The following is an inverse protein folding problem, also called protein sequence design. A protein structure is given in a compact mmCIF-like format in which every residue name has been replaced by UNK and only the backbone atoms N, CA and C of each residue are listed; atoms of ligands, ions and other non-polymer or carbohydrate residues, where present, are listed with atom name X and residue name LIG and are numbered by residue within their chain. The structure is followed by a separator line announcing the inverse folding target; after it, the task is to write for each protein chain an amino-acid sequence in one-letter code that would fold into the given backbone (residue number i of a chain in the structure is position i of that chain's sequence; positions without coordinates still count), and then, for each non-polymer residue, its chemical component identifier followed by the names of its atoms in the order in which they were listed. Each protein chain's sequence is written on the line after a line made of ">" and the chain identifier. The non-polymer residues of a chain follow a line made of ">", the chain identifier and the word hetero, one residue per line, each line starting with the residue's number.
data_IF_095697561871
#
_entry.id   IF_095697561871
#
_cell.length_a   1.000
_cell.length_b   1.000
_cell.length_c   1.000
_cell.angle_alpha   90.00
_cell.angle_beta   90.00
_cell.angle_gamma   90.00
#
_symmetry.space_group_name_H-M   'P 1'
#
loop_
_entity.id
_entity.type
_entity.pdbx_description
1 polymer ?
#
# COMPACT_ATOMS: atom_id res chain seq x y z
N UNK A 1 -32.84 -14.99 -11.41
CA UNK A 1 -32.08 -14.55 -12.65
C UNK A 1 -31.25 -13.97 -11.62
N UNK A 2 -29.84 -14.00 -11.42
CA UNK A 2 -28.94 -13.69 -11.36
C UNK A 2 -28.04 -13.47 -11.60
N UNK A 3 -27.07 -11.98 -11.99
CA UNK A 3 -26.38 -11.76 -12.84
C UNK A 3 -24.90 -12.18 -12.39
N UNK A 4 -24.27 -13.48 -13.27
CA UNK A 4 -23.17 -13.43 -13.53
C UNK A 4 -22.79 -12.09 -13.86
N UNK A 5 -21.76 -12.11 -12.99
CA UNK A 5 -20.77 -10.31 -13.06
C UNK A 5 -19.75 -10.59 -13.26
N UNK A 6 -18.96 -10.23 -14.37
CA UNK A 6 -17.59 -10.80 -14.97
C UNK A 6 -17.16 -10.77 -13.54
N UNK A 7 -15.98 -11.81 -13.67
CA UNK A 7 -14.58 -12.02 -12.74
C UNK A 7 -13.85 -10.57 -12.90
N UNK A 8 -14.37 -9.60 -11.73
CA UNK A 8 -14.51 -8.24 -11.59
C UNK A 8 -13.39 -8.02 -10.31
N UNK A 9 -12.12 -7.72 -10.85
CA UNK A 9 -10.82 -7.25 -10.00
C UNK A 9 -11.51 -6.08 -9.26
N UNK A 10 -11.79 -6.03 -8.37
CA UNK A 10 -12.41 -4.60 -7.31
C UNK A 10 -11.25 -3.65 -7.12
N UNK A 11 -10.82 -2.72 -8.11
CA UNK A 11 -9.94 -1.48 -8.11
C UNK A 11 -10.60 -0.67 -7.62
N UNK A 12 -10.05 -0.20 -6.19
CA UNK A 12 -10.10 1.04 -5.61
C UNK A 12 -9.78 2.30 -6.24
N UNK A 13 -10.13 2.89 -7.36
CA UNK A 13 -10.50 4.10 -7.71
C UNK A 13 -10.76 5.15 -6.58
N UNK A 14 -10.51 5.52 -5.70
CA UNK A 14 -11.34 6.86 -4.76
C UNK A 14 -11.56 7.68 -6.05
N UNK A 15 -12.80 8.15 -6.16
CA UNK A 15 -13.32 9.19 -7.13
C UNK A 15 -15.05 8.65 -7.10
N UNK A 16 -15.84 8.90 -6.05
CA UNK A 16 -17.30 8.91 -6.42
C UNK A 16 -18.01 7.76 -6.99
N UNK A 17 -18.76 7.16 -5.46
CA UNK A 17 -19.39 5.91 -6.01
C UNK A 17 -19.39 5.12 -7.03
N UNK A 18 -18.76 4.59 -7.02
CA UNK A 18 -18.99 3.36 -8.18
C UNK A 18 -17.38 2.43 -7.89
N UNK A 19 -17.83 1.12 -7.74
CA UNK A 19 -16.42 0.36 -7.68
C UNK A 19 -16.60 -0.24 -8.89
N UNK A 20 -15.58 0.01 -10.25
CA UNK A 20 -15.10 -0.01 -10.89
C UNK A 20 -14.21 -0.91 -11.40
N UNK A 21 -15.33 -2.39 -11.13
CA UNK A 21 -14.56 -3.28 -10.73
C UNK A 21 -13.98 -3.78 -12.53
N UNK A 22 -12.54 -3.84 -12.54
CA UNK A 22 -12.24 -4.19 -14.04
C UNK A 22 -11.86 -6.14 -14.39
N UNK A 23 -12.30 -6.15 -15.31
CA UNK A 23 -11.98 -7.26 -15.56
C UNK A 23 -11.02 -7.92 -16.00
N UNK A 24 -10.53 -9.25 -15.10
CA UNK A 24 -9.22 -9.91 -15.33
C UNK A 24 -8.85 -9.97 -16.45
N UNK A 25 -9.53 -10.26 -17.90
CA UNK A 25 -8.94 -10.26 -18.57
C UNK A 25 -7.75 -9.31 -19.03
N UNK A 26 -8.51 -7.75 -18.67
CA UNK A 26 -7.84 -6.28 -19.19
C UNK A 26 -6.69 -6.41 -18.78
N UNK A 27 -6.78 -7.00 -17.11
CA UNK A 27 -5.33 -7.08 -15.77
C UNK A 27 -4.45 -7.57 -17.00
N UNK A 28 -4.30 -9.10 -17.27
CA UNK A 28 -3.99 -9.65 -17.40
C UNK A 28 -3.61 -9.23 -19.12
N UNK A 29 -4.02 -8.94 -19.89
CA UNK A 29 -3.46 -8.10 -20.82
C UNK A 29 -2.40 -6.97 -20.64
N UNK A 30 -2.64 -5.97 -19.92
CA UNK A 30 -1.84 -4.92 -19.45
C UNK A 30 -0.57 -5.18 -19.16
N UNK A 31 -0.80 -6.38 -18.11
CA UNK A 31 0.52 -7.21 -17.46
C UNK A 31 1.42 -7.60 -18.57
N UNK A 32 0.46 -8.08 -20.35
CA UNK A 32 1.22 -9.03 -21.22
C UNK A 32 1.55 -10.29 -21.19
N UNK A 33 0.58 -10.98 -20.21
CA UNK A 33 0.43 -12.29 -20.10
C UNK A 33 -0.60 -12.44 -21.16
N UNK A 34 -1.24 -12.08 -21.50
CA UNK A 34 -2.16 -12.58 -22.47
C UNK A 34 -2.48 -11.47 -23.50
N UNK A 35 -2.41 -12.15 -24.96
CA UNK A 35 -2.83 -10.79 -26.08
C UNK A 35 -4.72 -11.10 -26.34
N UNK A 36 -4.53 -9.70 -27.11
CA UNK A 36 -6.11 -9.77 -27.06
C UNK A 36 -6.98 -10.58 -27.93
N UNK A 37 -6.55 -11.43 -28.75
CA UNK A 37 -6.77 -12.71 -29.74
C UNK A 37 -6.91 -13.81 -28.62
N UNK A 38 -6.10 -13.77 -27.59
CA UNK A 38 -6.42 -14.74 -26.73
C UNK A 38 -7.73 -14.69 -25.59
N UNK A 39 -8.19 -13.73 -25.00
CA UNK A 39 -9.11 -13.16 -24.71
C UNK A 39 -10.25 -13.06 -25.29
N UNK A 40 -10.25 -12.86 -26.73
CA UNK A 40 -11.36 -13.40 -27.23
C UNK A 40 -11.64 -14.69 -27.49
N UNK A 41 -11.22 -15.67 -27.98
CA UNK A 41 -10.69 -16.89 -27.73
C UNK A 41 -11.79 -17.50 -26.96
N UNK A 42 -11.20 -17.02 -25.91
CA UNK A 42 -11.64 -17.28 -23.80
C UNK A 42 -12.93 -16.92 -23.78
N UNK A 43 -13.06 -15.79 -24.09
CA UNK A 43 -14.76 -15.19 -24.18
C UNK A 43 -15.68 -16.43 -25.07
N UNK A 44 -15.16 -16.25 -26.29
CA UNK A 44 -16.52 -17.01 -26.51
C UNK A 44 -16.62 -18.31 -26.60
N UNK A 45 -15.57 -19.02 -25.81
CA UNK A 45 -15.75 -20.36 -25.01
C UNK A 45 -16.78 -19.87 -23.47
N UNK A 46 -16.16 -18.66 -23.00
CA UNK A 46 -17.27 -18.67 -22.09
C UNK A 46 -18.95 -18.13 -22.35
N UNK A 47 -18.72 -17.67 -23.21
CA UNK A 47 -20.40 -17.39 -23.89
C UNK A 47 -21.17 -18.67 -23.71
N UNK A 48 -20.57 -19.68 -24.49
CA UNK A 48 -21.22 -20.95 -24.46
C UNK A 48 -20.81 -21.66 -22.52
N UNK A 49 -20.04 -21.57 -22.25
CA UNK A 49 -20.06 -22.68 -20.95
C UNK A 49 -20.20 -21.70 -19.82
N UNK A 50 -20.27 -20.74 -19.53
CA UNK A 50 -20.90 -19.92 -18.49
C UNK A 50 -19.37 -20.07 -17.47
N UNK A 51 -18.34 -20.30 -17.89
CA UNK A 51 -17.06 -20.37 -16.73
C UNK A 51 -16.55 -18.84 -16.77
N UNK A 52 -15.88 -18.98 -15.50
CA UNK A 52 -14.86 -17.88 -15.51
C UNK A 52 -13.83 -17.31 -16.25
N UNK A 53 -13.51 -16.45 -16.83
CA UNK A 53 -12.34 -15.97 -17.82
C UNK A 53 -11.27 -16.68 -17.51
N UNK A 54 -10.57 -16.10 -16.27
CA UNK A 54 -9.46 -17.07 -16.01
C UNK A 54 -9.40 -18.19 -15.70
N UNK A 55 -10.74 -19.08 -15.41
CA UNK A 55 -10.60 -20.87 -15.31
C UNK A 55 -10.14 -21.31 -17.14
N UNK A 56 -11.05 -20.57 -17.74
CA UNK A 56 -10.86 -20.85 -19.16
C UNK A 56 -9.65 -20.58 -19.73
N UNK A 57 -8.43 -19.09 -19.30
CA UNK A 57 -7.14 -19.26 -19.85
C UNK A 57 -5.93 -20.33 -19.27
N UNK A 58 -6.32 -20.70 -18.02
CA UNK A 58 -5.75 -21.58 -17.55
C UNK A 58 -5.86 -23.09 -18.06
N UNK A 59 -6.83 -23.53 -18.11
CA UNK A 59 -7.27 -24.90 -18.87
C UNK A 59 -6.71 -24.86 -20.11
N UNK A 60 -7.17 -23.47 -20.67
CA UNK A 60 -6.37 -23.68 -22.34
C UNK A 60 -4.71 -23.70 -22.50
N UNK A 61 -3.99 -23.51 -21.31
CA UNK A 61 -2.45 -23.09 -20.85
C UNK A 61 -1.99 -21.99 -21.70
N UNK A 62 -3.05 -21.26 -21.54
CA UNK A 62 -2.57 -19.63 -22.10
C UNK A 62 -1.92 -18.97 -21.05
N UNK A 63 -2.14 -19.28 -19.67
CA UNK A 63 -1.33 -18.73 -18.50
C UNK A 63 -1.76 -20.02 -17.23
N UNK A 64 -0.26 -20.19 -16.34
CA UNK A 64 -0.56 -20.46 -15.12
C UNK A 64 -1.73 -20.73 -14.03
N UNK A 65 -2.66 -21.59 -14.03
CA UNK A 65 -3.13 -21.28 -12.79
C UNK A 65 -3.26 -20.66 -11.69
N UNK A 66 -1.84 -20.72 -11.42
CA UNK A 66 -0.97 -20.08 -9.95
C UNK A 66 -1.41 -18.23 -10.58
N UNK A 67 -1.02 -17.85 -11.82
CA UNK A 67 -0.73 -16.79 -12.17
C UNK A 67 -2.33 -16.14 -12.08
N UNK A 68 -3.62 -16.61 -12.21
CA UNK A 68 -4.74 -16.47 -12.59
C UNK A 68 -5.20 -16.39 -10.65
N UNK A 69 -5.30 -16.85 -9.99
CA UNK A 69 -5.25 -16.89 -8.66
C UNK A 69 -4.33 -15.74 -8.15
N UNK A 70 -3.23 -15.66 -8.57
CA UNK A 70 -2.81 -14.64 -7.61
C UNK A 70 -3.42 -13.45 -8.25
N UNK A 71 -3.71 -13.08 -9.36
CA UNK A 71 -4.26 -11.63 -9.66
C UNK A 71 -5.69 -11.69 -9.09
N UNK A 72 -6.41 -12.71 -9.06
CA UNK A 72 -7.99 -12.78 -8.37
C UNK A 72 -7.37 -12.63 -7.18
N UNK A 73 -7.09 -13.12 -6.33
CA UNK A 73 -6.87 -12.97 -4.53
C UNK A 73 -5.82 -12.06 -3.89
N UNK A 74 -4.78 -12.03 -5.01
CA UNK A 74 -3.59 -10.89 -4.19
C UNK A 74 -3.17 -9.74 -4.64
N UNK A 75 -3.43 -9.81 -6.02
CA UNK A 75 -3.00 -8.10 -6.90
C UNK A 75 -4.12 -7.97 -6.28
N UNK A 76 -5.34 -7.68 -5.63
CA UNK A 76 -6.35 -6.51 -5.49
C UNK A 76 -5.65 -6.13 -3.85
N UNK A 77 -5.39 -6.91 -3.67
CA UNK A 77 -4.70 -6.15 -1.48
C UNK A 77 -3.85 -5.73 -1.68
N UNK A 78 -2.71 -5.81 -3.09
CA UNK A 78 -1.30 -5.02 -3.11
C UNK A 78 -1.67 -3.99 -3.97
N UNK A 79 -2.69 -3.64 -4.64
CA UNK A 79 -3.28 -2.27 -5.37
C UNK A 79 -3.74 -1.90 -4.33
N UNK A 80 -4.59 -2.21 -3.50
CA UNK A 80 -5.07 -0.97 -2.25
C UNK A 80 -4.56 -0.90 -1.25
N UNK A 81 -3.17 -0.86 -1.19
CA UNK A 81 -2.15 -0.71 -0.27
C UNK A 81 -2.06 -2.01 0.92
N UNK A 82 -3.46 -2.79 1.27
CA UNK A 82 -3.54 -3.16 2.23
C UNK A 82 -2.20 -4.60 2.54
N UNK A 83 -2.23 -4.80 1.38
CA UNK A 83 -0.77 -5.74 1.23
C UNK A 83 0.24 -5.01 0.56
N UNK A 84 2.10 -5.51 1.15
CA UNK A 84 3.12 -4.62 1.07
C UNK A 84 3.59 -5.77 0.27
N UNK A 85 4.26 -5.68 -0.88
CA UNK A 85 4.83 -6.88 -1.96
C UNK A 85 6.19 -5.95 -2.34
N UNK A 86 7.00 -6.97 -2.77
CA UNK A 86 8.53 -6.17 -3.74
C UNK A 86 7.74 -7.48 -5.21
N UNK A 87 8.60 -6.85 -5.66
CA UNK A 87 8.35 -7.15 -7.28
C UNK A 87 8.69 -8.86 -7.47
N UNK A 88 10.14 -9.03 -7.14
CA UNK A 88 10.45 -10.17 -6.83
C UNK A 88 9.64 -11.53 -6.54
N UNK A 89 8.84 -10.92 -5.08
CA UNK A 89 7.61 -11.78 -4.15
C UNK A 89 6.54 -11.80 -5.05
N UNK A 90 6.20 -11.06 -6.27
CA UNK A 90 4.81 -10.74 -6.85
C UNK A 90 5.09 -11.61 -8.03
N UNK A 91 6.32 -11.73 -8.46
CA UNK A 91 6.58 -12.79 -9.87
C UNK A 91 6.02 -14.43 -9.00
N UNK A 92 7.31 -14.41 -8.07
CA UNK A 92 7.13 -16.02 -7.36
C UNK A 92 6.09 -16.35 -7.16
N UNK A 93 4.84 -15.16 -6.03
CA UNK A 93 3.68 -15.82 -5.96
C UNK A 93 2.72 -15.79 -7.30
N UNK A 94 2.72 -14.89 -8.27
CA UNK A 94 2.05 -15.11 -9.38
C UNK A 94 2.81 -16.60 -10.77
N UNK A 95 3.77 -17.52 -10.32
CA UNK A 95 4.16 -18.35 -11.32
C UNK A 95 5.05 -17.95 -12.02
N UNK A 96 5.28 -16.69 -12.44
CA UNK A 96 5.87 -15.93 -13.65
C UNK A 96 7.83 -16.45 -13.40
N UNK A 97 7.86 -16.31 -12.61
CA UNK A 97 9.22 -17.15 -12.42
C UNK A 97 9.56 -18.32 -11.37
N UNK A 98 10.59 -19.22 -11.27
CA UNK A 98 10.52 -20.47 -10.47
C UNK A 98 11.45 -19.89 -9.15
N UNK A 99 11.57 -20.54 -8.34
CA UNK A 99 12.58 -20.40 -6.82
C UNK A 99 14.14 -20.44 -7.44
N UNK A 100 13.31 -21.32 -8.14
CA UNK A 100 15.41 -22.14 -8.82
C UNK A 100 15.80 -20.38 -9.92
N UNK A 101 14.71 -20.26 -10.71
CA UNK A 101 15.23 -18.93 -11.41
C UNK A 101 15.79 -17.62 -10.95
N UNK A 102 14.86 -17.26 -9.53
CA UNK A 102 15.07 -16.21 -8.42
C UNK A 102 16.83 -16.82 -7.90
N UNK A 103 17.24 -17.58 -7.49
CA UNK A 103 17.96 -18.13 -6.44
C UNK A 103 19.27 -17.89 -7.99
N UNK A 104 19.10 -18.09 -9.11
CA UNK A 104 20.21 -18.19 -10.32
C UNK A 104 20.45 -16.89 -10.76
N UNK A 105 19.18 -15.44 -10.62
CA UNK A 105 19.14 -14.52 -10.86
C UNK A 105 19.91 -13.58 -10.07
N UNK A 106 19.62 -13.68 -8.33
CA UNK A 106 20.69 -13.59 -7.33
C UNK A 106 22.67 -14.02 -7.38
N UNK A 107 22.58 -15.44 -7.72
CA UNK A 107 23.95 -15.43 -8.05
C UNK A 107 24.62 -14.79 -9.21
N UNK A 108 23.64 -14.61 -10.40
CA UNK A 108 23.78 -13.63 -11.48
C UNK A 108 24.04 -12.39 -11.47
N UNK A 109 23.34 -11.84 -10.76
CA UNK A 109 23.89 -10.28 -10.24
C UNK A 109 24.68 -9.95 -9.48
N UNK A 110 25.10 -11.48 -8.90
CA UNK A 110 27.08 -10.76 -7.76
C UNK A 110 27.59 -10.66 -8.75
N UNK A 111 27.78 -11.51 -10.19
CA UNK A 111 28.86 -11.71 -10.91
C UNK A 111 28.89 -10.69 -11.62
N UNK A 112 27.89 -10.32 -12.60
CA UNK A 112 27.54 -9.15 -13.68
C UNK A 112 27.54 -7.77 -12.95
N UNK A 113 27.01 -7.38 -11.99
CA UNK A 113 26.23 -6.36 -11.37
C UNK A 113 25.11 -5.54 -12.52
N UNK A 114 24.63 -6.95 -13.05
CA UNK A 114 23.14 -6.12 -13.51
C UNK A 114 22.14 -6.09 -12.39
N UNK A 115 20.96 -5.36 -12.85
CA UNK A 115 19.61 -5.44 -11.92
C UNK A 115 19.11 -6.80 -12.29
N UNK A 116 18.13 -7.47 -11.50
CA UNK A 116 17.51 -8.64 -11.56
C UNK A 116 16.79 -8.90 -12.48
N UNK A 117 15.99 -7.78 -12.49
CA UNK A 117 14.84 -7.59 -13.85
C UNK A 117 15.53 -7.94 -15.05
N UNK A 118 16.56 -7.05 -15.23
CA UNK A 118 17.52 -7.06 -16.41
C UNK A 118 17.64 -8.73 -16.95
N UNK A 119 18.17 -9.22 -15.88
CA UNK A 119 18.25 -10.65 -15.49
C UNK A 119 17.52 -11.55 -16.13
N UNK A 120 16.14 -10.95 -15.72
CA UNK A 120 15.02 -12.03 -16.08
C UNK A 120 14.80 -11.96 -17.62
N UNK A 121 14.27 -10.87 -18.00
CA UNK A 121 14.06 -10.34 -19.15
C UNK A 121 15.04 -11.02 -20.40
N UNK A 122 16.53 -11.05 -20.21
CA UNK A 122 17.67 -10.93 -20.72
C UNK A 122 17.56 -12.87 -21.14
N UNK A 123 17.38 -13.48 -19.47
CA UNK A 123 17.06 -14.69 -19.91
C UNK A 123 15.59 -15.46 -20.36
N UNK A 124 14.99 -14.62 -20.76
CA UNK A 124 13.41 -14.71 -21.64
C UNK A 124 12.33 -15.45 -20.76
N UNK A 125 12.88 -15.19 -19.38
CA UNK A 125 12.04 -15.68 -18.10
C UNK A 125 10.73 -15.42 -17.96
N UNK A 126 10.75 -13.70 -18.07
CA UNK A 126 9.40 -12.52 -18.02
C UNK A 126 10.09 -11.56 -19.17
N UNK A 127 9.20 -10.81 -19.73
CA UNK A 127 8.98 -10.17 -21.04
C UNK A 127 8.82 -8.15 -20.13
N UNK A 128 9.42 -7.45 -20.90
CA UNK A 128 10.04 -6.10 -20.50
C UNK A 128 8.06 -5.48 -19.87
N UNK A 129 7.16 -6.07 -20.53
CA UNK A 129 5.95 -5.44 -20.43
C UNK A 129 5.40 -5.97 -18.66
N UNK A 130 5.78 -7.14 -18.95
CA UNK A 130 5.15 -7.45 -17.13
C UNK A 130 6.21 -6.73 -16.13
N UNK A 131 6.98 -6.41 -16.48
CA UNK A 131 7.83 -5.95 -15.35
C UNK A 131 7.90 -5.02 -15.24
N UNK A 132 7.50 -3.64 -16.51
CA UNK A 132 7.12 -2.63 -15.96
C UNK A 132 5.94 -2.75 -15.50
N UNK A 133 4.82 -3.01 -15.86
CA UNK A 133 3.74 -3.43 -15.02
C UNK A 133 3.41 -3.51 -13.22
N UNK A 134 4.45 -4.78 -13.39
CA UNK A 134 4.10 -4.30 -11.72
C UNK A 134 5.28 -3.63 -10.91
N UNK A 135 6.06 -3.18 -12.17
CA UNK A 135 6.89 -1.67 -11.21
C UNK A 135 5.68 -0.20 -11.34
N UNK A 136 5.14 -0.52 -12.12
CA UNK A 136 4.17 1.23 -11.69
C UNK A 136 3.27 0.72 -10.65
N UNK A 137 2.69 -0.27 -10.94
CA UNK A 137 1.84 -1.04 -9.67
C UNK A 137 2.04 -0.81 -8.35
N UNK A 138 2.96 -1.42 -8.08
CA UNK A 138 4.21 -1.10 -6.90
C UNK A 138 3.89 -0.16 -5.86
N UNK A 139 4.78 0.76 -7.17
CA UNK A 139 5.08 2.48 -6.94
C UNK A 139 3.69 2.86 -6.47
N UNK A 140 2.98 2.72 -7.33
CA UNK A 140 1.55 3.35 -6.82
C UNK A 140 0.88 2.76 -5.74
N UNK A 141 1.17 1.96 -5.20
CA UNK A 141 0.46 0.77 -4.04
C UNK A 141 1.25 1.31 -2.78
N UNK A 142 2.79 1.29 -3.38
CA UNK A 142 2.98 1.72 -2.09
C UNK A 142 2.94 3.13 -1.46
N UNK A 143 2.88 3.86 -2.36
CA UNK A 143 2.26 5.18 -1.73
C UNK A 143 0.91 5.37 -1.12
N UNK A 144 0.51 4.61 -1.69
CA UNK A 144 -1.13 4.78 -1.04
C UNK A 144 -0.65 3.71 0.50
N UNK A 145 -0.35 2.92 0.73
CA UNK A 145 0.41 1.97 1.88
C UNK A 145 1.20 3.05 3.16
N UNK A 146 1.60 4.02 2.45
CA UNK A 146 1.91 4.82 3.06
C UNK A 146 1.34 6.35 3.58
N UNK A 147 0.28 6.68 3.13
CA UNK A 147 -0.58 7.40 3.55
C UNK A 147 -1.83 6.58 4.29
N UNK A 148 -2.34 5.40 4.16
CA UNK A 148 -2.81 4.78 5.53
C UNK A 148 -2.20 4.59 6.53
N UNK A 149 -1.29 4.36 6.50
CA UNK A 149 -0.44 3.88 7.50
C UNK A 149 -0.21 5.32 8.52
N UNK A 150 0.19 6.48 7.82
CA UNK A 150 0.11 7.75 8.69
C UNK A 150 -1.45 7.91 8.87
N UNK A 151 -2.49 7.92 8.36
CA UNK A 151 -3.43 8.38 8.54
C UNK A 151 -4.01 7.66 9.91
N UNK A 152 -3.72 6.30 10.30
CA UNK A 152 -3.94 5.28 11.09
C UNK A 152 -3.19 5.95 12.42
N UNK A 153 -2.14 6.35 12.62
CA UNK A 153 -1.50 6.25 13.65
C UNK A 153 -1.93 7.96 14.04
N UNK A 154 -2.22 8.76 13.02
CA UNK A 154 -3.23 10.48 13.18
C UNK A 154 -4.56 9.72 14.24
N UNK A 155 -4.94 8.82 14.14
CA UNK A 155 -6.48 8.84 14.42
C UNK A 155 -6.03 7.76 16.68
N UNK A 156 -5.24 7.23 16.26
CA UNK A 156 -4.55 6.71 17.49
C UNK A 156 -4.08 8.21 18.70
N UNK A 157 -3.21 8.50 17.72
CA UNK A 157 -2.88 10.07 18.67
C UNK A 157 -3.97 10.75 19.04
N UNK A 158 -4.99 10.98 18.55
CA UNK A 158 -6.41 11.99 18.70
C UNK A 158 -7.00 11.30 19.85
N UNK A 159 -7.15 9.79 19.80
CA UNK A 159 -7.83 8.95 20.65
C UNK A 159 -7.17 8.77 21.72
N UNK A 160 -5.86 9.08 22.04
CA UNK A 160 -5.34 8.92 23.27
C UNK A 160 -4.76 10.32 24.02
N UNK A 161 -5.11 11.31 22.61
CA UNK A 161 -4.95 13.18 23.56
C UNK A 161 -6.21 13.27 24.19
N UNK A 162 -7.53 12.61 24.01
CA UNK A 162 -8.93 12.91 23.52
C UNK A 162 -9.16 13.24 25.47
N UNK A 163 -8.56 12.24 25.93
CA UNK A 163 -8.89 12.44 27.80
C UNK A 163 -7.90 13.74 28.44
N UNK A 164 -6.94 13.82 27.72
CA UNK A 164 -6.09 15.33 28.32
C UNK A 164 -6.55 16.41 27.98
N UNK A 165 -7.08 16.71 27.09
CA UNK A 165 -7.77 17.62 26.47
C UNK A 165 -9.55 17.73 27.55
N UNK A 166 -10.13 16.69 27.71
CA UNK A 166 -11.29 16.43 28.62
C UNK A 166 -10.93 16.74 29.79
N UNK A 167 -9.53 16.45 30.42
CA UNK A 167 -9.13 16.60 31.67
C UNK A 167 -8.74 18.24 32.09
N UNK A 168 -8.28 19.26 30.79
CA UNK A 168 -8.05 20.24 30.62
C UNK A 168 -9.10 21.59 30.64
N UNK A 169 -10.58 20.98 29.88
CA UNK A 169 -11.93 21.68 30.05
C UNK A 169 -12.63 22.00 30.89
N UNK A 170 -12.24 20.60 32.38
CA UNK A 170 -12.63 20.40 33.65
C UNK A 170 -12.22 20.75 34.89
N UNK A 171 -11.26 21.19 34.16
CA UNK A 171 -10.05 22.30 35.35
C UNK A 171 -9.95 23.89 34.84
N UNK A 172 -10.70 24.11 34.33
CA UNK A 172 -10.43 25.57 34.04
C UNK A 172 -12.27 26.37 34.59
N UNK A 173 -13.26 25.36 35.08
CA UNK A 173 -14.53 26.25 35.05
C UNK A 173 -14.70 25.19 37.14
N UNK A 174 -13.88 25.76 38.34
CA UNK A 174 -14.74 25.88 39.22
C UNK A 174 -15.38 27.06 39.23
N UNK A 175 -16.86 26.96 39.87
CA UNK A 175 -18.24 28.00 39.80
C UNK A 175 -17.47 29.54 40.38
N UNK A 176 -18.49 30.02 40.42
CA UNK A 176 -18.70 31.55 40.75
C UNK A 176 -18.75 32.23 40.29
N UNK A 177 -19.81 33.38 40.01
CA UNK A 177 -20.22 34.48 40.50
C UNK A 177 -19.40 35.33 40.77
N UNK A 178 -20.35 36.44 41.22
CA UNK A 178 -20.16 37.65 41.39
C UNK A 178 -18.78 38.66 40.65
N UNK A 179 -20.09 39.67 39.38
CA UNK A 179 -19.20 41.08 39.24
C UNK A 179 -17.99 42.06 39.08
N UNK A 180 -18.07 42.34 38.52
CA UNK A 180 -16.91 43.54 38.42
C UNK A 180 -16.16 43.84 38.49
N UNK A 181 -15.17 44.77 37.45
CA UNK A 181 -13.96 45.71 37.51
C UNK A 181 -13.37 45.71 37.09
N UNK A 182 -12.70 46.42 35.99
CA UNK A 182 -11.32 47.38 35.37
C UNK A 182 -9.92 46.70 35.38
N UNK A 183 -9.78 47.27 33.85
CA UNK A 183 -8.86 47.73 33.25
C UNK A 183 -7.91 46.53 32.47
N UNK A 184 -7.99 46.40 30.99
CA UNK A 184 -7.22 46.82 30.48
C UNK A 184 -5.43 46.49 30.85
N UNK A 185 -4.93 45.31 29.76
CA UNK A 185 -3.53 45.71 29.10
C UNK A 185 -3.40 44.00 28.29
N UNK A 186 -3.30 44.28 27.52
CA UNK A 186 -2.37 44.09 26.25
C UNK A 186 -1.09 42.93 27.40
N UNK A 187 -1.39 41.74 26.29
CA UNK A 187 -0.41 40.61 26.46
C UNK A 187 -1.20 39.49 25.91
N UNK A 188 -2.08 39.20 24.82
CA UNK A 188 -2.79 37.78 24.15
C UNK A 188 -2.75 37.87 22.99
N UNK A 189 -1.96 38.69 22.73
CA UNK A 189 -1.45 38.37 21.07
C UNK A 189 -0.32 38.03 20.33
N UNK A 190 0.68 37.81 21.33
CA UNK A 190 2.03 37.21 21.18
C UNK A 190 1.93 35.44 21.13
N UNK A 191 1.17 34.42 21.57
CA UNK A 191 1.37 33.45 21.88
C UNK A 191 -0.08 32.89 20.60
N UNK A 192 -0.40 33.50 19.91
CA UNK A 192 -1.01 32.89 18.69
C UNK A 192 -0.31 33.04 17.74
N UNK A 193 0.63 33.55 17.47
CA UNK A 193 1.50 33.40 16.61
C UNK A 193 2.72 32.53 16.78
N UNK A 194 2.90 31.59 16.89
CA UNK A 194 4.04 30.49 17.48
C UNK A 194 3.34 29.37 17.09
N UNK A 195 1.94 28.93 17.02
CA UNK A 195 0.99 27.84 16.85
C UNK A 195 0.67 28.24 15.06
N UNK A 196 1.23 29.12 14.32
CA UNK A 196 0.76 29.22 12.67
C UNK A 196 2.41 28.69 11.93
N UNK A 197 3.62 28.88 12.64
CA UNK A 197 4.37 28.12 11.69
C UNK A 197 5.28 26.92 11.75
N UNK A 198 4.89 26.02 10.81
CA UNK A 198 5.36 24.60 10.35
C UNK A 198 5.04 23.75 11.00
N UNK A 199 3.77 22.78 10.49
CA UNK A 199 3.64 21.48 10.60
C UNK A 199 4.79 20.60 10.08
N UNK A 200 5.54 21.06 9.63
CA UNK A 200 6.84 20.32 8.67
C UNK A 200 7.94 19.49 9.80
N UNK A 201 7.67 20.25 10.87
CA UNK A 201 9.00 19.87 11.59
C UNK A 201 8.89 19.28 12.76
N UNK A 202 8.10 18.53 13.08
CA UNK A 202 7.53 17.11 14.44
C UNK A 202 8.24 16.39 14.10
N UNK A 203 8.79 15.42 12.99
CA UNK A 203 9.52 14.51 12.96
C UNK A 203 11.03 15.04 13.76
N UNK A 204 11.63 15.83 13.87
CA UNK A 204 13.31 16.43 14.42
C UNK A 204 13.10 16.27 15.92
N UNK A 205 11.65 16.85 16.91
CA UNK A 205 11.61 16.30 18.25
C UNK A 205 11.78 15.78 18.60
N UNK A 206 11.06 14.27 17.24
CA UNK A 206 10.93 13.73 18.64
C UNK A 206 11.87 12.16 18.40
N UNK A 207 13.03 13.01 17.26
CA UNK A 207 14.63 11.87 17.41
C UNK A 207 15.17 12.54 18.90
N UNK A 208 14.92 13.66 19.34
CA UNK A 208 15.43 14.75 20.83
C UNK A 208 15.74 13.74 22.19
N UNK A 209 14.36 13.35 21.66
CA UNK A 209 13.10 12.85 22.73
C UNK A 209 13.69 11.02 23.46
N UNK A 210 14.16 10.62 22.24
CA UNK A 210 14.70 8.31 22.12
C UNK A 210 16.04 9.36 22.48
N UNK A 211 16.74 9.73 22.45
CA UNK A 211 18.22 9.51 22.10
C UNK A 211 18.45 9.68 23.82
N UNK A 212 18.01 9.83 25.06
CA UNK A 212 18.40 9.17 26.48
C UNK A 212 17.85 8.17 27.15
N UNK A 213 18.09 6.62 26.32
CA UNK A 213 18.28 5.46 27.60
C UNK A 213 19.44 4.58 26.82
N UNK A 214 20.55 4.79 27.49
CA UNK A 214 21.10 3.24 27.47
C UNK A 214 22.58 4.04 27.97
N UNK A 215 22.95 3.71 29.39
CA UNK A 215 24.17 2.58 30.17
C UNK A 215 23.98 3.12 31.30
N UNK A 216 24.38 1.67 31.90
CA UNK A 216 24.11 1.32 33.14
C UNK A 216 25.13 1.93 34.00
N UNK A 217 24.60 1.36 35.19
CA UNK A 217 25.70 2.00 36.50
C UNK A 217 27.13 1.16 36.37
N UNK A 218 27.73 1.79 35.99
CA UNK A 218 28.93 1.62 36.84
C UNK A 218 29.38 1.51 38.72
N UNK A 219 28.96 0.33 39.35
CA UNK A 219 29.49 0.06 40.35
C UNK A 219 31.28 0.97 40.97
N UNK A 220 31.07 1.87 41.78
CA UNK A 220 32.65 1.97 42.34
C UNK A 220 32.81 1.16 43.59
N UNK A 221 33.96 0.88 43.92
CA UNK A 221 34.90 0.19 44.88
C UNK A 221 34.32 0.61 46.33
N UNK A 222 34.44 -0.65 47.29
CA UNK A 222 36.04 -0.29 48.37
C UNK A 222 36.17 -0.92 48.63
#
# INVERSE_FOLDING_TARGET
>A
MLQRLDERIAVTKYQGDSTVAIPIGRVLQQAGLVSLEQIKAARSDQEQSWRPLGEILAETGVIQKQTVDFFVNDWPKIQSGVKRAKLEQCLLDAGLITPEQWEDSVKEKQQSGLGIESIFILKGWVNETTINFFREHLAAASLLANQIADASLQEEVKESLNPVIRARETAVNPHVGAQQGGRSTEDGASLLKILKSDVTEVPKIIRSLLATEEEPPKGKNK
#
